data_IF_052338161240
#
_entry.id   IF_052338161240
#
_cell.length_a   1.000
_cell.length_b   1.000
_cell.length_c   1.000
_cell.angle_alpha   90.00
_cell.angle_beta   90.00
_cell.angle_gamma   90.00
#
_symmetry.space_group_name_H-M   'P 1'
#
loop_
_entity.id
_entity.type
_entity.pdbx_description
1 polymer ?
#
# COMPACT_ATOMS: atom_id res chain seq x y z
N UNK A 1 4.69 -26.14 11.04
CA UNK A 1 5.43 -25.10 9.78
C UNK A 1 5.76 -23.85 10.04
N UNK A 2 7.07 -23.13 10.29
CA UNK A 2 7.11 -22.34 10.33
C UNK A 2 7.07 -21.50 8.99
N UNK A 3 6.16 -20.72 8.79
CA UNK A 3 6.06 -19.84 7.31
C UNK A 3 6.86 -18.37 7.69
N UNK A 4 8.18 -18.64 6.99
CA UNK A 4 9.29 -17.97 6.54
C UNK A 4 8.76 -17.24 5.38
N UNK A 5 7.56 -16.10 5.99
CA UNK A 5 7.15 -15.26 5.06
C UNK A 5 8.21 -14.35 4.42
N UNK A 6 8.44 -14.11 2.84
CA UNK A 6 10.01 -13.63 2.45
C UNK A 6 8.99 -12.10 1.87
N UNK A 7 9.78 -10.80 2.09
CA UNK A 7 8.90 -9.67 2.00
C UNK A 7 9.31 -9.80 0.70
N UNK A 8 8.37 -9.10 -0.32
CA UNK A 8 8.23 -8.75 -1.46
C UNK A 8 9.86 -7.63 -1.91
N UNK A 9 10.16 -7.99 -3.34
CA UNK A 9 11.12 -7.20 -3.62
C UNK A 9 12.21 -7.17 -2.36
N UNK A 10 12.42 -7.82 -1.11
CA UNK A 10 13.10 -7.53 -0.90
C UNK A 10 14.92 -6.62 -0.60
N UNK A 11 15.45 -7.74 -1.65
CA UNK A 11 16.52 -7.27 -1.90
C UNK A 11 16.37 -5.74 -2.55
N UNK A 12 15.71 -5.73 -4.11
CA UNK A 12 15.93 -4.48 -4.74
C UNK A 12 15.61 -3.37 -3.86
N UNK A 13 14.44 -3.55 -2.60
CA UNK A 13 14.49 -2.46 -1.73
C UNK A 13 15.35 -1.64 -0.92
N UNK A 14 16.12 -2.48 -0.44
CA UNK A 14 17.26 -2.49 0.57
C UNK A 14 18.31 -2.01 -0.22
N UNK A 15 18.81 -2.53 -1.86
CA UNK A 15 19.63 -1.74 -2.29
C UNK A 15 19.25 0.04 -2.63
N UNK A 16 18.27 -0.24 -2.62
CA UNK A 16 17.27 1.14 -3.24
C UNK A 16 17.36 2.07 -2.15
N UNK A 17 17.44 1.55 -1.01
CA UNK A 17 17.43 2.70 0.21
C UNK A 17 19.02 3.08 0.44
N UNK A 18 20.07 2.13 -0.48
CA UNK A 18 21.04 2.42 0.40
C UNK A 18 21.80 2.77 2.01
N UNK A 19 20.76 1.49 2.40
CA UNK A 19 21.17 2.01 3.82
C UNK A 19 22.51 2.44 4.51
N UNK A 20 22.49 3.79 4.93
CA UNK A 20 24.19 4.29 6.07
C UNK A 20 23.61 3.76 6.92
N UNK A 21 24.66 3.22 7.74
CA UNK A 21 24.74 2.43 8.87
C UNK A 21 24.46 3.25 10.28
N UNK A 22 24.86 4.88 10.21
CA UNK A 22 24.18 5.50 11.23
C UNK A 22 22.73 6.66 10.94
N UNK A 23 22.04 6.21 9.90
CA UNK A 23 20.84 6.91 9.24
C UNK A 23 19.60 6.28 9.99
N UNK A 24 18.79 7.53 9.71
CA UNK A 24 17.25 7.31 9.96
C UNK A 24 16.00 6.84 8.83
N UNK A 25 15.27 5.56 9.28
CA UNK A 25 14.74 5.01 8.41
C UNK A 25 13.43 4.80 9.12
N UNK A 26 12.42 4.95 8.41
CA UNK A 26 10.84 4.78 8.24
C UNK A 26 10.76 3.75 7.27
N UNK A 27 9.44 2.54 7.93
CA UNK A 27 8.57 2.06 7.31
C UNK A 27 7.26 2.37 7.78
N UNK A 28 6.27 2.95 6.71
CA UNK A 28 5.21 3.41 7.21
C UNK A 28 4.15 2.25 6.86
N UNK A 29 4.56 0.58 6.23
CA UNK A 29 3.89 -0.11 6.21
C UNK A 29 4.66 -1.43 7.01
N UNK A 30 4.47 -1.27 8.26
CA UNK A 30 5.72 -2.26 8.69
C UNK A 30 5.41 -3.58 8.76
N UNK A 31 4.09 -4.02 8.32
CA UNK A 31 3.58 -5.54 8.68
C UNK A 31 4.23 -6.45 9.16
N UNK A 32 4.82 -7.69 8.86
CA UNK A 32 5.40 -8.75 9.63
C UNK A 32 6.77 -8.04 9.60
N UNK A 33 7.70 -7.06 9.29
CA UNK A 33 8.84 -6.77 10.14
C UNK A 33 9.76 -7.05 8.82
N UNK A 34 9.50 -7.38 7.78
CA UNK A 34 10.65 -8.22 6.67
C UNK A 34 11.80 -7.37 6.46
N UNK A 35 11.23 -6.34 5.99
CA UNK A 35 12.30 -4.99 5.39
C UNK A 35 12.75 -4.26 6.71
N UNK A 36 12.15 -4.20 7.35
CA UNK A 36 12.40 -3.36 8.55
C UNK A 36 13.63 -4.01 8.89
N UNK A 37 13.67 -5.36 9.80
CA UNK A 37 14.59 -6.49 10.06
C UNK A 37 15.91 -6.36 8.85
N UNK A 38 15.60 -5.99 8.15
CA UNK A 38 17.17 -6.17 7.15
C UNK A 38 17.59 -4.75 7.10
N UNK A 39 16.78 -4.22 7.52
CA UNK A 39 17.66 -2.01 7.45
C UNK A 39 17.66 -2.26 9.10
N UNK A 40 16.88 -2.78 10.26
CA UNK A 40 17.72 -2.72 11.46
C UNK A 40 19.35 -3.59 11.44
N UNK A 41 19.63 -5.08 10.49
CA UNK A 41 20.38 -5.40 10.50
C UNK A 41 21.86 -4.61 10.02
N UNK A 42 21.97 -3.60 9.02
CA UNK A 42 22.84 -2.87 8.31
C UNK A 42 22.87 -1.48 9.41
N UNK A 43 21.71 -1.66 10.29
CA UNK A 43 21.92 -0.39 10.80
C UNK A 43 23.38 -0.52 12.32
N UNK A 44 24.25 1.07 12.58
CA UNK A 44 24.77 1.07 14.04
C UNK A 44 24.33 1.06 15.02
N UNK A 45 25.06 1.34 16.03
CA UNK A 45 23.66 1.75 17.11
C UNK A 45 23.58 3.10 17.40
N UNK A 46 24.32 3.80 16.73
CA UNK A 46 23.67 5.55 16.72
C UNK A 46 22.42 5.46 15.52
N UNK A 47 22.52 4.46 14.84
CA UNK A 47 21.17 4.59 13.75
C UNK A 47 19.94 4.39 14.03
N UNK A 48 19.04 5.04 13.54
CA UNK A 48 17.72 4.76 14.04
C UNK A 48 16.69 4.08 13.14
N UNK A 49 15.66 3.43 13.53
CA UNK A 49 14.46 2.90 12.76
C UNK A 49 13.07 3.08 13.32
N UNK A 50 12.22 3.74 12.58
CA UNK A 50 10.51 3.88 12.77
C UNK A 50 9.86 2.76 11.88
N UNK A 51 8.87 2.33 12.82
CA UNK A 51 8.23 1.64 12.08
C UNK A 51 6.86 1.75 12.50
N UNK A 52 5.46 1.95 11.31
CA UNK A 52 4.28 2.74 11.56
C UNK A 52 3.71 1.41 10.65
N UNK A 53 2.23 1.02 11.75
CA UNK A 53 1.36 -0.09 11.34
C UNK A 53 0.19 0.25 11.77
N UNK A 54 -0.72 0.22 11.07
CA UNK A 54 -2.29 0.82 11.63
C UNK A 54 -3.37 -0.53 12.36
N UNK A 55 -2.53 -1.33 11.99
CA UNK A 55 -2.89 -2.52 12.09
C UNK A 55 -2.29 -3.58 13.62
N UNK A 56 -2.97 -3.66 14.14
CA UNK A 56 -2.32 -3.79 15.97
C UNK A 56 -1.59 -5.49 15.60
N UNK A 57 -2.27 -6.33 14.86
CA UNK A 57 -1.83 -7.39 14.92
C UNK A 57 -0.16 -7.54 14.12
N UNK A 58 -0.20 -6.86 12.98
CA UNK A 58 1.09 -6.12 12.42
C UNK A 58 2.30 -5.59 13.63
N UNK A 59 1.65 -5.03 14.45
CA UNK A 59 2.41 -4.21 15.63
C UNK A 59 2.98 -5.41 16.48
N UNK A 60 2.20 -6.41 17.25
CA UNK A 60 2.93 -7.70 17.90
C UNK A 60 4.05 -7.99 17.31
N UNK A 61 3.61 -8.47 15.65
CA UNK A 61 4.58 -9.56 15.01
C UNK A 61 5.67 -8.99 14.61
N UNK A 62 5.66 -7.44 14.78
CA UNK A 62 7.14 -6.87 14.45
C UNK A 62 7.92 -6.62 15.52
N UNK A 63 6.77 -6.35 16.47
CA UNK A 63 7.82 -6.05 17.72
C UNK A 63 8.26 -6.93 18.36
N UNK A 64 7.55 -8.60 17.86
CA UNK A 64 8.74 -9.74 18.37
C UNK A 64 10.07 -10.22 17.61
N UNK A 65 9.47 -9.28 15.98
CA UNK A 65 10.48 -9.70 15.32
C UNK A 65 11.36 -8.59 15.50
N UNK A 66 11.32 -7.63 16.09
CA UNK A 66 12.35 -6.97 16.06
C UNK A 66 12.91 -6.69 17.73
N UNK A 67 12.39 -7.49 18.47
CA UNK A 67 13.34 -7.64 19.85
C UNK A 67 14.88 -6.98 20.12
N UNK A 68 15.57 -7.62 18.89
CA UNK A 68 17.00 -7.81 18.62
C UNK A 68 17.34 -6.50 18.94
N UNK A 69 16.34 -5.40 18.47
CA UNK A 69 17.15 -3.95 18.18
C UNK A 69 16.58 -3.07 18.47
N UNK A 70 15.52 -3.77 20.09
CA UNK A 70 14.81 -2.47 20.29
C UNK A 70 15.08 -1.21 20.81
N UNK A 71 16.95 -1.24 21.16
CA UNK A 71 17.22 0.01 21.49
C UNK A 71 16.77 0.80 20.58
N UNK A 72 17.22 1.02 19.08
CA UNK A 72 17.55 1.95 18.05
C UNK A 72 15.99 1.55 17.12
N UNK A 73 14.88 0.90 17.21
CA UNK A 73 13.32 0.74 16.96
C UNK A 73 12.65 1.10 17.63
N UNK A 74 11.87 2.28 16.95
CA UNK A 74 10.46 2.66 17.29
C UNK A 74 9.55 2.22 16.39
N UNK A 75 8.52 1.88 17.43
CA UNK A 75 6.90 1.11 16.70
C UNK A 75 5.90 1.95 17.13
N UNK A 76 5.12 2.06 15.98
CA UNK A 76 4.27 3.33 16.68
C UNK A 76 2.53 2.57 15.66
N UNK A 77 1.43 2.27 16.28
CA UNK A 77 0.48 2.04 16.22
C UNK A 77 -0.64 3.58 15.34
N UNK A 78 -0.38 3.36 13.98
CA UNK A 78 -0.76 4.43 13.22
C UNK A 78 -0.94 4.75 11.50
N UNK A 79 -1.37 5.68 11.31
CA UNK A 79 -1.54 5.30 9.73
C UNK A 79 -0.45 6.55 8.94
N UNK A 80 0.60 5.50 7.91
CA UNK A 80 1.55 6.57 7.12
C UNK A 80 0.97 7.43 6.64
N UNK A 81 -0.09 8.20 6.88
CA UNK A 81 -0.55 9.32 6.35
C UNK A 81 0.04 10.30 7.54
N UNK A 82 0.14 10.07 8.69
CA UNK A 82 0.60 10.80 9.55
C UNK A 82 1.91 10.87 10.10
N UNK A 83 2.43 9.99 9.14
CA UNK A 83 4.07 9.69 9.55
C UNK A 83 4.88 11.09 9.75
N UNK A 84 4.62 12.45 8.79
CA UNK A 84 5.52 13.19 8.97
C UNK A 84 5.20 13.57 10.64
N UNK A 85 3.91 13.77 10.72
CA UNK A 85 3.59 14.45 12.16
C UNK A 85 4.05 13.20 13.46
N UNK A 86 3.98 12.37 13.29
CA UNK A 86 4.44 11.31 13.89
C UNK A 86 6.02 11.50 14.40
N UNK A 87 6.73 11.45 13.03
CA UNK A 87 8.19 11.86 13.39
C UNK A 87 8.72 13.10 13.85
N UNK A 88 8.19 14.59 13.99
CA UNK A 88 8.08 15.46 14.71
C UNK A 88 8.22 15.75 16.06
N UNK A 89 6.83 14.80 16.42
CA UNK A 89 6.85 14.13 18.01
C UNK A 89 8.07 13.48 18.49
N UNK A 90 8.51 12.92 17.65
CA UNK A 90 9.82 12.08 18.58
C UNK A 90 11.05 13.30 17.98
N UNK A 91 11.07 13.90 18.23
CA UNK A 91 11.93 15.08 17.31
C UNK A 91 12.79 15.12 16.14
N UNK A 92 12.45 13.78 15.40
CA UNK A 92 12.67 13.82 14.10
C UNK A 92 12.14 14.47 12.79
N UNK A 93 13.31 15.50 12.09
CA UNK A 93 12.33 16.50 11.13
C UNK A 93 13.06 16.25 9.82
N UNK A 94 14.36 14.75 9.79
CA UNK A 94 14.56 14.56 8.41
C UNK A 94 15.06 13.12 8.74
N UNK A 95 15.01 12.65 7.32
CA UNK A 95 15.00 10.73 7.32
C UNK A 95 15.63 10.83 6.58
N UNK A 96 16.92 9.57 6.49
CA UNK A 96 17.68 8.61 5.11
C UNK A 96 16.96 8.15 4.38
N UNK A 97 15.82 7.36 4.90
CA UNK A 97 15.01 6.74 3.76
C UNK A 97 13.62 6.17 4.38
N UNK A 98 12.76 6.13 3.24
CA UNK A 98 11.26 5.63 3.74
C UNK A 98 10.96 4.12 2.69
N UNK A 99 10.11 3.56 3.47
CA UNK A 99 9.72 2.38 2.63
C UNK A 99 7.99 2.54 2.44
N UNK A 100 7.57 1.63 1.81
CA UNK A 100 5.92 1.64 1.81
C UNK A 100 5.91 0.73 0.77
N UNK A 101 5.70 -0.42 1.31
CA UNK A 101 5.05 -2.13 0.63
C UNK A 101 3.58 -1.65 1.36
N UNK A 102 2.85 -0.61 -0.04
CA UNK A 102 1.64 -0.71 -0.09
C UNK A 102 0.33 -2.42 -0.26
N UNK A 103 -0.97 -2.25 0.08
CA UNK A 103 -1.42 -3.10 0.22
C UNK A 103 -1.79 -3.67 1.45
N UNK A 104 -2.24 -5.19 1.59
CA UNK A 104 -2.42 -6.25 2.24
C UNK A 104 -1.29 -6.63 2.71
N UNK A 105 -1.06 -6.94 4.35
CA UNK A 105 -0.30 -7.92 4.47
C UNK A 105 -0.78 -9.04 4.70
N UNK A 106 0.62 -9.87 4.55
CA UNK A 106 -0.09 -11.37 4.49
C UNK A 106 -0.27 -12.22 5.51
N UNK A 107 -0.28 -11.50 6.65
CA UNK A 107 -1.62 -12.37 7.99
C UNK A 107 -2.73 -11.39 7.75
N UNK A 108 -2.86 -10.74 7.13
CA UNK A 108 -4.40 -10.36 6.91
C UNK A 108 -4.99 -11.02 5.72
N UNK A 109 -4.03 -11.82 4.51
CA UNK A 109 -4.63 -12.18 3.70
C UNK A 109 -4.81 -13.89 4.71
N UNK A 110 -4.06 -14.40 5.26
CA UNK A 110 -4.04 -15.46 5.68
C UNK A 110 -4.83 -16.03 7.17
N UNK A 111 -5.68 -14.72 7.45
CA UNK A 111 -6.18 -14.64 8.26
C UNK A 111 -7.88 -14.78 8.23
N UNK A 112 -8.20 -15.39 7.84
CA UNK A 112 -9.88 -15.66 7.29
C UNK A 112 -10.65 -14.58 7.77
N UNK A 113 -10.73 -14.35 9.27
CA UNK A 113 -11.88 -13.80 10.54
C UNK A 113 -11.73 -11.89 9.56
N UNK A 114 -10.53 -12.10 8.99
CA UNK A 114 -10.35 -10.56 8.75
C UNK A 114 -11.05 -9.96 7.18
N UNK A 115 -11.28 -11.22 6.62
CA UNK A 115 -12.40 -11.19 5.44
C UNK A 115 -12.22 -10.29 4.13
N UNK A 116 -10.60 -10.30 4.29
CA UNK A 116 -9.55 -10.13 3.02
C UNK A 116 -9.72 -10.82 1.68
N UNK A 117 -10.16 -12.32 1.85
CA UNK A 117 -9.99 -13.42 0.96
C UNK A 117 -11.25 -13.64 0.55
N UNK A 118 -11.41 -14.02 -0.45
CA UNK A 118 -12.56 -14.42 -1.30
C UNK A 118 -12.99 -15.75 -1.32
N UNK A 119 -11.71 -16.06 -0.67
CA UNK A 119 -11.41 -18.13 -0.98
C UNK A 119 -12.28 -18.64 0.06
N UNK A 120 -12.43 -17.89 1.07
CA UNK A 120 -13.59 -18.86 2.60
C UNK A 120 -14.36 -17.76 2.57
N UNK A 121 -15.11 -18.71 3.67
CA UNK A 121 -16.52 -17.98 3.73
C UNK A 121 -16.19 -17.43 5.19
N UNK A 122 -16.06 -15.96 5.05
CA UNK A 122 -15.87 -15.27 6.82
C UNK A 122 -16.66 -14.21 6.46
N UNK A 123 -16.40 -13.30 7.97
CA UNK A 123 -16.91 -11.78 8.22
C UNK A 123 -16.41 -10.83 7.02
N UNK A 124 -17.55 -10.22 6.42
CA UNK A 124 -16.98 -9.06 5.37
C UNK A 124 -16.42 -7.95 5.98
N UNK A 125 -15.49 -7.68 6.81
CA UNK A 125 -14.82 -7.19 7.25
C UNK A 125 -13.40 -6.17 6.59
N UNK A 126 -13.09 -6.31 5.83
CA UNK A 126 -11.92 -5.71 5.69
C UNK A 126 -11.01 -4.46 6.57
N UNK A 127 -11.05 -4.24 7.32
CA UNK A 127 -10.46 -3.31 7.97
C UNK A 127 -9.21 -3.46 8.09
N UNK A 128 -8.51 -2.49 7.66
CA UNK A 128 -6.66 -2.64 8.08
C UNK A 128 -6.79 -1.56 9.67
N UNK A 129 -7.47 -1.05 9.74
CA UNK A 129 -6.99 -0.83 11.19
C UNK A 129 -8.94 -0.59 12.12
N UNK A 130 -8.68 -1.91 12.76
CA UNK A 130 -9.94 -2.59 13.30
C UNK A 130 -10.45 -1.61 14.28
N UNK A 131 -9.67 0.01 14.72
CA UNK A 131 -10.12 0.97 15.59
C UNK A 131 -11.35 1.81 14.81
N UNK A 132 -11.70 1.52 13.61
CA UNK A 132 -12.32 1.70 12.82
C UNK A 132 -13.98 1.29 12.90
N UNK A 133 -15.25 2.27 12.72
CA UNK A 133 -16.61 0.99 12.98
C UNK A 133 -17.29 0.74 11.60
N UNK A 134 -16.26 0.77 10.80
CA UNK A 134 -17.35 0.99 9.51
C UNK A 134 -16.46 -0.22 8.79
N UNK A 135 -17.04 -1.08 8.26
CA UNK A 135 -16.47 -2.47 7.89
C UNK A 135 -17.04 -2.68 6.30
N UNK A 136 -16.61 -3.21 5.73
CA UNK A 136 -16.47 -3.89 4.11
C UNK A 136 -18.18 -4.01 3.93
N UNK A 137 -18.69 -4.82 4.96
CA UNK A 137 -20.50 -4.97 4.59
C UNK A 137 -21.10 -3.92 5.02
N UNK A 138 -20.52 -2.82 5.88
CA UNK A 138 -21.22 -1.80 5.53
C UNK A 138 -21.75 -0.97 4.25
N UNK A 139 -20.43 -1.04 3.69
CA UNK A 139 -20.34 -0.14 2.39
C UNK A 139 -21.31 -1.16 0.99
N UNK A 140 -20.95 -2.39 1.51
CA UNK A 140 -21.99 -3.25 0.13
C UNK A 140 -23.50 -3.10 0.75
N UNK A 141 -23.78 -2.98 1.93
CA UNK A 141 -25.09 -2.96 2.21
C UNK A 141 -25.86 -1.61 2.43
N UNK A 142 -25.36 -0.33 2.62
CA UNK A 142 -25.15 0.81 2.88
C UNK A 142 -24.92 1.32 1.46
N UNK A 143 -23.87 0.99 0.71
CA UNK A 143 -23.95 2.29 -0.44
C UNK A 143 -25.10 2.13 -1.58
N UNK A 144 -25.78 3.34 -2.38
CA UNK A 144 -26.28 3.20 -3.26
C UNK A 144 -25.95 2.49 -4.36
N UNK A 145 -26.46 1.93 -5.49
CA UNK A 145 -26.51 1.48 -6.92
C UNK A 145 -24.98 2.10 -7.41
N UNK A 146 -25.46 3.76 -7.79
CA UNK A 146 -24.66 4.13 -8.42
C UNK A 146 -23.09 4.49 -7.85
N UNK A 147 -23.20 4.26 -6.29
CA UNK A 147 -21.48 4.79 -5.36
C UNK A 147 -20.78 2.83 -5.78
N UNK A 148 -21.62 1.59 -5.68
CA UNK A 148 -21.33 0.83 -5.70
C UNK A 148 -20.88 0.48 -7.31
N UNK A 149 -21.31 1.30 -8.24
CA UNK A 149 -20.79 1.31 -9.13
C UNK A 149 -19.43 1.76 -9.53
N UNK A 150 -19.83 2.81 -9.21
CA UNK A 150 -18.45 3.92 -8.98
C UNK A 150 -17.05 3.27 -8.66
N UNK A 151 -17.40 2.85 -7.36
CA UNK A 151 -15.86 2.38 -6.74
C UNK A 151 -15.45 0.52 -7.24
N UNK A 152 -16.77 0.04 -7.87
CA UNK A 152 -15.91 -1.15 -8.38
C UNK A 152 -15.50 -0.73 -10.19
N UNK A 153 -15.84 0.40 -10.45
CA UNK A 153 -15.56 0.80 -12.07
C UNK A 153 -14.12 1.51 -11.56
N UNK A 154 -14.56 2.36 -10.82
CA UNK A 154 -12.92 3.20 -10.54
C UNK A 154 -11.90 2.36 -9.88
N UNK A 155 -12.20 1.69 -9.11
CA UNK A 155 -10.76 0.68 -7.77
C UNK A 155 -10.76 -0.82 -8.31
N UNK A 156 -12.06 -1.25 -8.90
CA UNK A 156 -11.81 -2.75 -9.21
C UNK A 156 -11.24 -2.58 -10.77
N UNK A 157 -11.57 -1.53 -12.03
CA UNK A 157 -10.93 -1.50 -13.17
C UNK A 157 -12.49 -2.94 -13.83
N UNK A 158 -13.51 -2.98 -12.94
CA UNK A 158 -13.97 -3.85 -13.72
C UNK A 158 -15.08 -3.72 -14.51
N UNK A 159 -14.80 -4.79 -16.12
CA UNK A 159 -15.86 -4.04 -17.04
C UNK A 159 -17.48 -4.67 -16.56
N UNK A 160 -17.85 -5.29 -15.59
CA UNK A 160 -18.99 -5.76 -15.04
C UNK A 160 -19.60 -4.92 -13.76
N UNK A 161 -19.18 -4.08 -13.58
CA UNK A 161 -19.49 -3.17 -11.84
C UNK A 161 -21.03 -2.79 -12.52
N UNK A 162 -21.48 -2.35 -13.37
CA UNK A 162 -22.77 -2.08 -13.40
C UNK A 162 -23.67 -2.94 -13.11
N UNK A 163 -23.28 -4.37 -13.54
CA UNK A 163 -24.35 -5.28 -13.48
C UNK A 163 -24.07 -5.93 -12.09
N UNK A 164 -22.20 -6.08 -11.47
CA UNK A 164 -22.27 -6.16 -10.42
C UNK A 164 -23.24 -5.46 -9.07
N UNK A 165 -22.81 -4.42 -9.29
CA UNK A 165 -23.94 -3.01 -8.26
C UNK A 165 -25.14 -3.75 -8.45
N UNK A 166 -26.16 -3.84 -9.45
CA UNK A 166 -27.20 -4.19 -9.23
C UNK A 166 -27.91 -5.48 -8.77
N UNK A 167 -26.33 -6.10 -8.73
CA UNK A 167 -27.03 -7.60 -8.09
C UNK A 167 -26.68 -7.72 -6.71
N UNK A 168 -25.76 -7.03 -6.56
CA UNK A 168 -25.73 -6.64 -4.90
C UNK A 168 -26.96 -5.95 -4.30
N UNK A 169 -27.33 -4.95 -5.02
CA UNK A 169 -28.28 -4.03 -4.42
C UNK A 169 -29.47 -4.87 -4.37
N UNK A 170 -30.04 -5.80 -5.72
CA UNK A 170 -31.11 -6.53 -5.70
C UNK A 170 -30.85 -8.09 -4.29
N UNK A 171 -29.93 -8.32 -4.28
CA UNK A 171 -29.49 -9.51 -3.07
C UNK A 171 -29.82 -8.99 -1.64
N UNK A 172 -29.44 -7.99 -1.26
CA UNK A 172 -29.12 -7.35 -0.47
C UNK A 172 -30.84 -6.67 0.59
N UNK A 173 -31.53 -6.61 -0.59
CA UNK A 173 -33.61 -6.28 -0.72
C UNK A 173 -33.82 -7.51 0.08
N UNK A 174 -33.35 -8.84 -0.03
CA UNK A 174 -33.97 -9.98 0.52
C UNK A 174 -33.25 -10.68 2.11
N UNK A 175 -31.92 -10.11 1.89
CA UNK A 175 -31.15 -10.60 3.39
C UNK A 175 -29.58 -9.82 3.00
N UNK A 176 -28.95 -9.15 3.88
CA UNK A 176 -28.25 -8.20 4.73
C UNK A 176 -26.97 -9.33 3.97
N UNK A 177 -25.74 -8.70 3.20
CA UNK A 177 -24.77 -9.58 2.81
C UNK A 177 -23.63 -9.42 3.49
N UNK A 178 -23.09 -10.09 4.53
CA UNK A 178 -22.32 -10.24 5.71
C UNK A 178 -21.49 -11.03 5.25
N UNK A 179 -20.90 -12.02 4.62
CA UNK A 179 -19.73 -12.82 4.56
C UNK A 179 -19.41 -12.52 2.82
N UNK A 180 -18.34 -12.82 2.72
CA UNK A 180 -17.11 -13.15 1.70
C UNK A 180 -17.87 -14.06 1.26
N UNK A 181 -18.65 -15.30 1.51
CA UNK A 181 -18.86 -16.30 0.05
C UNK A 181 -20.15 -15.76 -0.26
N UNK A 182 -21.00 -15.16 0.78
CA UNK A 182 -22.00 -14.41 0.30
C UNK A 182 -22.19 -13.32 -0.99
N UNK A 183 -20.96 -12.55 -0.72
CA UNK A 183 -20.35 -11.54 -1.69
C UNK A 183 -20.06 -12.51 -2.90
N UNK A 184 -19.29 -13.13 -2.91
CA UNK A 184 -18.69 -13.72 -3.84
C UNK A 184 -19.79 -14.92 -4.23
N UNK A 185 -20.34 -15.13 -4.26
CA UNK A 185 -21.98 -15.81 -4.80
C UNK A 185 -22.68 -14.95 -5.50
N UNK A 186 -22.83 -13.80 -4.96
CA UNK A 186 -23.46 -12.55 -6.12
C UNK A 186 -22.63 -12.07 -7.36
N UNK A 187 -21.46 -11.93 -6.60
CA UNK A 187 -20.69 -11.24 -8.16
C UNK A 187 -20.48 -12.60 -9.06
N UNK A 188 -20.41 -13.91 -8.66
CA UNK A 188 -20.63 -14.44 -9.87
C UNK A 188 -21.91 -14.86 -11.03
N UNK A 189 -22.28 -14.51 -10.22
CA UNK A 189 -24.20 -14.14 -10.79
C UNK A 189 -24.15 -13.36 -11.70
N UNK A 190 -23.06 -12.38 -11.39
CA UNK A 190 -23.47 -10.91 -12.25
C UNK A 190 -22.46 -11.40 -13.18
N UNK A 191 -21.35 -12.08 -13.41
CA UNK A 191 -20.85 -12.66 -14.81
C UNK A 191 -20.81 -13.86 -15.66
N UNK A 192 -20.76 -13.58 -16.60
CA UNK A 192 -21.11 -14.46 -17.63
C UNK A 192 -19.74 -15.52 -17.53
N UNK A 193 -20.35 -16.82 -17.44
CA UNK A 193 -19.55 -18.19 -16.78
C UNK A 193 -18.51 -18.42 -17.84
N UNK A 194 -18.80 -17.84 -19.20
CA UNK A 194 -17.79 -18.09 -20.45
C UNK A 194 -16.32 -16.85 -19.94
N UNK A 195 -16.53 -16.30 -19.12
CA UNK A 195 -15.85 -15.15 -18.74
C UNK A 195 -14.67 -15.16 -17.81
N UNK A 196 -15.72 -16.01 -16.79
CA UNK A 196 -14.59 -16.51 -15.68
C UNK A 196 -13.94 -17.85 -15.67
N UNK A 197 -14.62 -18.37 -16.57
CA UNK A 197 -13.23 -19.47 -17.37
C UNK A 197 -12.32 -18.57 -17.95
N UNK A 198 -11.90 -17.98 -18.21
CA UNK A 198 -11.18 -17.85 -19.19
C UNK A 198 -9.69 -16.53 -18.50
N UNK A 199 -10.48 -16.11 -16.99
CA UNK A 199 -9.99 -14.83 -16.11
C UNK A 199 -9.53 -15.60 -15.02
N UNK A 200 -8.73 -14.44 -14.00
CA UNK A 200 -8.80 -14.77 -12.64
C UNK A 200 -10.10 -14.88 -11.69
N UNK A 201 -10.28 -15.50 -10.39
CA UNK A 201 -11.04 -15.41 -9.67
C UNK A 201 -11.99 -14.34 -9.78
N UNK A 202 -13.66 -14.35 -10.05
CA UNK A 202 -14.37 -13.28 -10.71
C UNK A 202 -14.96 -12.06 -9.27
N UNK A 203 -14.37 -12.63 -7.69
CA UNK A 203 -14.85 -11.59 -7.21
C UNK A 203 -13.40 -10.49 -6.58
N UNK A 204 -12.17 -10.80 -7.11
CA UNK A 204 -10.63 -10.45 -7.18
C UNK A 204 -10.66 -8.64 -7.50
N UNK A 205 -11.26 -8.03 -8.54
CA UNK A 205 -11.66 -6.90 -8.54
C UNK A 205 -12.92 -6.23 -7.93
N UNK A 206 -13.70 -6.45 -7.23
CA UNK A 206 -14.77 -6.00 -6.36
C UNK A 206 -14.17 -6.22 -5.03
N UNK A 207 -13.70 -7.13 -4.71
CA UNK A 207 -12.78 -7.21 -3.21
C UNK A 207 -11.90 -6.36 -2.98
N UNK A 208 -10.87 -5.72 -4.31
CA UNK A 208 -10.15 -4.62 -4.29
C UNK A 208 -10.66 -3.57 -4.32
N UNK A 209 -11.91 -3.14 -5.29
CA UNK A 209 -12.19 -2.27 -4.66
C UNK A 209 -13.14 -1.91 -3.61
N UNK A 210 -13.86 -2.63 -2.95
CA UNK A 210 -14.11 -2.15 -1.58
C UNK A 210 -13.18 -1.84 -0.47
N UNK A 211 -12.05 -2.54 -0.60
CA UNK A 211 -10.61 -2.62 -0.06
C UNK A 211 -10.67 -1.33 -0.17
N UNK A 212 -10.20 -0.83 -1.23
CA UNK A 212 -9.53 0.36 -1.04
C UNK A 212 -10.69 1.42 -0.53
N UNK A 213 -11.52 1.47 -1.28
CA UNK A 213 -12.71 2.31 -0.47
C UNK A 213 -12.94 2.73 0.80
N UNK A 214 -12.96 1.10 1.90
CA UNK A 214 -12.96 1.21 3.11
C UNK A 214 -12.32 1.69 3.64
N UNK A 215 -10.63 1.70 3.24
CA UNK A 215 -9.62 1.43 3.73
C UNK A 215 -8.25 2.95 3.25
N UNK A 216 -9.47 4.13 2.47
CA UNK A 216 -9.38 5.04 2.00
C UNK A 216 -7.50 4.90 0.88
N UNK A 217 -7.43 3.94 0.64
CA UNK A 217 -5.48 3.24 -0.19
C UNK A 217 -5.03 4.64 -0.74
N UNK A 218 -6.15 5.08 -1.53
CA UNK A 218 -5.57 5.57 -2.46
C UNK A 218 -5.51 7.10 -2.42
N UNK A 219 -6.16 7.77 -1.42
CA UNK A 219 -6.26 9.32 -1.16
C UNK A 219 -5.11 9.48 -0.20
N UNK A 220 -5.43 8.26 1.25
CA UNK A 220 -4.17 8.16 1.78
C UNK A 220 -2.51 8.53 1.59
N UNK A 221 -2.24 8.04 0.40
CA UNK A 221 -0.93 7.70 -0.95
C UNK A 221 -0.77 9.03 -1.55
N UNK A 222 -2.23 9.44 -1.72
CA UNK A 222 -2.16 10.84 -2.59
C UNK A 222 -1.71 12.14 -1.72
N UNK A 223 -2.31 12.03 -0.59
CA UNK A 223 -2.10 13.16 0.56
C UNK A 223 -0.83 13.05 1.60
N UNK A 224 -0.16 11.77 1.18
CA UNK A 224 1.29 11.51 2.25
C UNK A 224 2.40 11.52 1.50
N UNK A 225 2.66 11.00 -0.05
CA UNK A 225 3.92 11.27 -0.63
C UNK A 225 4.60 12.62 -0.80
N UNK A 226 3.53 13.49 -1.04
CA UNK A 226 3.99 14.62 -1.09
C UNK A 226 5.23 15.36 0.12
N UNK A 227 4.99 15.12 1.67
CA UNK A 227 5.11 15.73 2.33
C UNK A 227 6.16 14.29 2.48
N UNK A 228 6.24 12.98 2.75
CA UNK A 228 7.49 12.24 3.01
C UNK A 228 8.63 12.62 2.12
N UNK A 229 8.52 12.92 0.48
CA UNK A 229 9.53 13.06 -0.20
C UNK A 229 9.96 14.56 0.63
N UNK A 230 9.42 15.61 0.95
CA UNK A 230 10.40 16.61 1.85
C UNK A 230 10.81 16.41 3.56
N UNK A 231 10.71 15.40 4.06
CA UNK A 231 11.20 15.02 5.17
C UNK A 231 12.86 14.21 4.92
N UNK A 232 12.83 14.18 3.51
CA UNK A 232 14.07 13.06 3.04
C UNK A 232 14.84 14.06 3.10
N UNK A 233 16.24 13.92 3.50
CA UNK A 233 17.73 14.47 3.58
C UNK A 233 17.99 14.31 2.34
N UNK A 234 19.26 15.09 2.17
CA UNK A 234 20.33 14.84 0.43
C UNK A 234 20.17 13.61 0.45
N UNK A 235 20.17 12.94 -0.93
CA UNK A 235 20.36 11.73 -0.82
C UNK A 235 19.38 10.39 -0.62
N UNK A 236 18.53 11.18 0.62
CA UNK A 236 17.77 9.80 0.96
C UNK A 236 16.55 9.91 0.17
N UNK A 237 15.90 8.39 0.41
CA UNK A 237 15.41 8.05 -0.69
C UNK A 237 13.51 7.03 -0.15
N UNK A 238 13.13 7.58 -0.78
CA UNK A 238 11.54 6.64 -0.54
C UNK A 238 11.60 5.68 -2.20
N UNK A 239 11.53 4.16 -1.41
CA UNK A 239 10.96 2.80 -1.75
C UNK A 239 9.81 2.95 -1.93
N UNK A 240 9.03 2.62 -2.91
CA UNK A 240 7.74 2.14 -2.93
C UNK A 240 7.59 1.28 -3.51
N UNK A 241 6.65 0.25 -2.71
CA UNK A 241 6.23 -1.18 -3.79
C UNK A 241 4.30 -1.51 -4.31
N UNK A 242 3.99 -1.19 -5.31
CA UNK A 242 2.42 -1.41 -5.04
C UNK A 242 2.27 -2.75 -5.80
N UNK A 243 1.16 -2.66 -5.67
CA UNK A 243 0.28 -3.77 -6.34
C UNK A 243 -0.61 -4.11 -7.09
N UNK A 244 -1.50 -2.69 -7.68
CA UNK A 244 -2.35 -2.64 -8.89
C UNK A 244 -1.75 -1.34 -9.41
N UNK A 245 -2.39 -1.31 -10.91
CA UNK A 245 -2.00 0.03 -11.89
C UNK A 245 -2.28 1.18 -11.23
N UNK A 246 -3.77 1.18 -10.04
CA UNK A 246 -3.87 2.84 -9.32
C UNK A 246 -2.89 2.89 -8.55
N UNK A 247 -2.28 2.27 -7.71
CA UNK A 247 -1.28 2.85 -7.03
C UNK A 247 0.57 3.32 -7.75
N UNK A 248 0.61 2.16 -8.57
CA UNK A 248 1.99 2.41 -9.22
C UNK A 248 1.79 3.81 -10.51
N UNK A 249 0.46 4.57 -10.64
CA UNK A 249 0.34 5.41 -11.53
C UNK A 249 -0.02 7.02 -10.54
N UNK A 250 -0.10 6.96 -9.31
CA UNK A 250 -0.21 7.33 -8.18
C UNK A 250 1.60 8.14 -7.95
N UNK A 251 2.51 6.75 -7.53
CA UNK A 251 3.29 7.42 -7.05
C UNK A 251 4.48 7.24 -8.04
N UNK A 252 3.99 6.99 -9.40
CA UNK A 252 4.50 7.51 -10.84
C UNK A 252 4.70 8.96 -11.12
N UNK A 253 2.96 9.57 -11.07
CA UNK A 253 2.99 10.70 -10.72
C UNK A 253 3.41 11.96 -10.35
N UNK A 254 3.14 11.50 -9.01
CA UNK A 254 3.79 12.27 -7.62
C UNK A 254 5.59 12.43 -7.81
N UNK A 255 5.79 11.00 -8.17
CA UNK A 255 7.67 11.39 -8.23
C UNK A 255 8.09 12.25 -9.38
N UNK A 256 7.37 12.29 -10.69
CA UNK A 256 7.40 12.86 -11.87
C UNK A 256 7.43 14.26 -11.44
N UNK A 257 6.21 14.56 -10.75
CA UNK A 257 5.74 15.76 -10.10
C UNK A 257 7.21 16.92 -9.65
N UNK A 258 7.73 15.58 -8.41
CA UNK A 258 8.34 16.51 -7.58
C UNK A 258 9.87 16.28 -8.45
N UNK A 259 10.28 15.92 -9.01
CA UNK A 259 11.64 15.47 -10.25
C UNK A 259 11.33 16.79 -11.32
N UNK A 260 10.03 16.74 -11.73
CA UNK A 260 9.71 18.22 -12.98
C UNK A 260 8.77 19.20 -12.41
N UNK A 261 8.80 19.86 -11.53
CA UNK A 261 7.56 20.21 -10.81
C UNK A 261 6.89 21.63 -11.67
N UNK A 262 7.62 22.19 -12.98
CA UNK A 262 7.38 23.24 -13.56
C UNK A 262 5.95 22.97 -14.25
N UNK A 263 4.94 24.18 -14.26
CA UNK A 263 3.30 24.21 -14.93
C UNK A 263 3.53 25.03 -15.74
N UNK A 264 5.01 26.11 -16.14
CA UNK A 264 5.11 26.82 -17.36
C UNK A 264 4.43 26.22 -18.42
N UNK A 265 3.46 26.82 -19.68
CA UNK A 265 3.26 26.29 -21.13
C UNK A 265 4.76 25.76 -21.44
N UNK A 266 4.66 24.82 -22.13
CA UNK A 266 6.04 23.85 -23.29
C UNK A 266 6.66 25.01 -24.14
N UNK A 267 5.63 26.07 -24.88
CA UNK A 267 6.38 27.15 -25.71
C UNK A 267 6.81 28.56 -25.04
N UNK A 268 6.90 28.63 -23.08
CA UNK A 268 7.54 29.62 -22.96
C UNK A 268 9.18 29.42 -22.98
N UNK A 269 9.84 30.14 -23.37
CA UNK A 269 11.39 30.55 -23.48
C UNK A 269 12.11 30.49 -22.16
N UNK A 270 11.26 30.42 -21.25
CA UNK A 270 11.97 30.93 -19.74
C UNK A 270 10.91 30.73 -18.74
N UNK A 271 11.22 29.45 -17.86
CA UNK A 271 10.44 29.40 -16.90
C UNK A 271 10.41 30.29 -15.96
N UNK A 272 8.62 30.56 -15.61
CA UNK A 272 8.03 31.35 -14.90
C UNK A 272 7.39 31.47 -13.52
N UNK A 273 7.31 29.93 -13.12
CA UNK A 273 6.19 29.33 -12.03
C UNK A 273 7.41 29.65 -10.92
N UNK A 274 8.98 29.53 -11.00
CA UNK A 274 9.60 29.78 -9.85
C UNK A 274 9.67 28.13 -9.07
N UNK A 275 8.92 27.14 -9.61
CA UNK A 275 9.16 25.70 -9.08
C UNK A 275 10.46 25.13 -9.31
N UNK A 276 10.92 24.73 -7.90
CA UNK A 276 12.20 23.56 -8.07
C UNK A 276 11.76 22.43 -7.89
N UNK A 277 13.17 21.11 -8.72
CA UNK A 277 12.86 20.22 -8.56
C UNK A 277 13.54 19.75 -6.49
N UNK A 278 12.61 18.72 -6.23
CA UNK A 278 12.90 18.04 -4.99
C UNK A 278 13.64 16.92 -5.00
N UNK A 279 14.47 16.72 -6.44
CA UNK A 279 15.44 15.67 -6.20
C UNK A 279 14.80 15.00 -7.62
N UNK A 280 15.07 13.03 -7.70
CA UNK A 280 15.40 12.01 -9.17
C UNK A 280 13.92 11.37 -9.01
N UNK A 281 14.10 10.66 -10.27
CA UNK A 281 13.17 9.47 -10.45
C UNK A 281 14.63 8.67 -10.64
N UNK A 282 14.85 7.57 -9.55
CA UNK A 282 15.67 6.87 -9.59
C UNK A 282 15.16 5.42 -10.87
N UNK A 283 14.13 5.10 -10.51
CA UNK A 283 13.27 3.96 -11.67
C UNK A 283 12.21 4.94 -12.59
N UNK A 284 13.00 4.98 -13.70
CA UNK A 284 12.22 5.26 -14.94
C UNK A 284 10.91 4.30 -15.06
N UNK A 285 11.53 2.94 -14.83
CA UNK A 285 10.38 1.53 -15.12
C UNK A 285 10.75 0.68 -14.15
N UNK A 286 9.52 0.40 -13.29
CA UNK A 286 9.74 -0.35 -12.10
C UNK A 286 10.41 -1.29 -11.79
N UNK A 287 11.13 -1.43 -11.04
CA UNK A 287 11.20 -2.85 -10.91
C UNK A 287 10.66 -3.80 -10.41
N UNK A 288 10.67 -4.89 -11.24
CA UNK A 288 9.47 -6.33 -10.65
C UNK A 288 10.36 -7.20 -10.05
N UNK A 289 9.62 -8.40 -9.78
CA UNK A 289 10.08 -9.41 -8.98
C UNK A 289 10.83 -10.01 -9.92
N UNK A 290 11.98 -10.97 -9.56
CA UNK A 290 12.82 -11.45 -10.41
C UNK A 290 12.12 -13.55 -10.38
N UNK A 291 12.49 -14.15 -11.89
CA UNK A 291 11.96 -15.42 -11.74
C UNK A 291 12.02 -16.28 -10.06
N UNK A 292 13.07 -16.13 -9.80
CA UNK A 292 13.29 -17.31 -8.60
C UNK A 292 12.15 -16.63 -7.89
N UNK A 293 11.83 -15.33 -7.36
CA UNK A 293 10.82 -14.57 -6.05
C UNK A 293 9.14 -14.90 -6.62
N UNK A 294 9.55 -14.90 -8.06
CA UNK A 294 7.82 -15.30 -8.53
C UNK A 294 7.55 -16.97 -8.39
N UNK A 295 8.73 -17.85 -8.26
CA UNK A 295 8.32 -19.08 -7.79
C UNK A 295 8.02 -19.75 -6.67
N UNK A 296 9.22 -18.60 -6.04
CA UNK A 296 8.67 -18.88 -4.23
C UNK A 296 7.28 -17.92 -3.54
N UNK A 297 7.48 -17.09 -4.05
CA UNK A 297 6.12 -15.76 -3.97
C UNK A 297 4.94 -15.41 -4.72
N UNK A 298 3.81 -16.41 -4.88
CA UNK A 298 3.38 -16.20 -5.58
C UNK A 298 2.35 -14.70 -5.84
N UNK A 299 2.43 -14.22 -4.55
CA UNK A 299 2.04 -12.56 -4.15
C UNK A 299 3.10 -11.90 -4.86
N UNK A 300 4.17 -11.79 -5.11
CA UNK A 300 4.97 -10.91 -5.63
C UNK A 300 4.48 -10.55 -7.20
N UNK A 301 3.68 -11.40 -7.81
CA UNK A 301 3.44 -11.06 -8.97
C UNK A 301 3.32 -10.09 -10.15
N UNK A 302 2.43 -9.02 -8.69
CA UNK A 302 2.21 -7.87 -9.34
C UNK A 302 2.82 -6.71 -8.76
N UNK A 303 3.73 -7.32 -7.96
CA UNK A 303 4.20 -6.52 -7.65
C UNK A 303 5.59 -4.93 -8.66
N UNK A 304 5.59 -3.62 -8.14
CA UNK A 304 6.42 -2.95 -8.81
C UNK A 304 6.99 -2.01 -7.77
N UNK A 305 8.69 -1.73 -8.00
CA UNK A 305 9.23 -0.82 -7.18
C UNK A 305 9.39 0.24 -8.02
N UNK A 306 9.01 1.49 -6.86
CA UNK A 306 9.68 2.67 -8.02
C UNK A 306 10.16 3.69 -6.43
N UNK A 307 11.50 3.90 -7.28
CA UNK A 307 12.29 4.57 -5.73
C UNK A 307 12.73 5.96 -6.19
N UNK A 308 12.44 6.80 -5.31
CA UNK A 308 12.77 8.56 -5.57
C UNK A 308 13.86 9.30 -4.82
N UNK A 309 14.66 9.85 -5.19
CA UNK A 309 16.25 10.42 -4.25
C UNK A 309 15.74 11.83 -4.05
N UNK A 310 15.97 11.80 -2.82
CA UNK A 310 15.85 13.48 -2.60
C UNK A 310 16.99 14.20 -3.36
N UNK A 311 17.08 15.30 -3.40
CA UNK A 311 18.29 16.58 -3.80
C UNK A 311 18.02 17.47 -3.36
N UNK A 312 18.78 17.92 -2.08
CA UNK A 312 18.82 19.66 -1.88
C UNK A 312 19.89 20.72 -2.95
N UNK A 313 18.95 21.34 -3.21
CA UNK A 313 19.76 22.31 -4.20
C UNK A 313 21.12 22.80 -2.95
N UNK A 314 22.26 22.78 -3.35
CA UNK A 314 23.70 23.63 -2.77
C UNK A 314 23.11 25.15 -2.95
#
# INVERSE_FOLDING_TARGET
MEFKHKSVLLEETIEGLKVKPDGIYVDGTLGGAGHASEVCRRLSAKGRFIGIDQDQDAIVAASERLAAYKDRVTIIRSNYCYMVNELKNLGIHQVDGIVLDLGVSSYQLDNEERGFTYRVDAPLDMRMDQRQSRTAADIINGYEEKELYRIICDYGEDKFAKNIAKHIVAARQEKPINTTGELTEIIRRAIPMKIQAAGGHPAKRTFQAVRIELNRELDVLRESLDGMIDILGDGGRICVITFHSLEDRIVKTIFRKNENPCTCPPDFPVCVCGKKPKGKVITRKPILPGEQELEENSRSKSAKLRIFERRLEQ
#
